data_IF_677830349611
#
_entry.id   IF_677830349611
#
_cell.length_a   1.000
_cell.length_b   1.000
_cell.length_c   1.000
_cell.angle_alpha   90.00
_cell.angle_beta   90.00
_cell.angle_gamma   90.00
#
_symmetry.space_group_name_H-M   'P 1'
#
loop_
_entity.id
_entity.type
_entity.pdbx_description
1 polymer ?
#
# COMPACT_ATOMS: atom_id res chain seq x y z
N UNK A 1 0.44 8.51 -15.36
CA UNK A 1 0.57 9.57 -16.80
C UNK A 1 2.05 9.56 -16.88
N UNK A 2 3.21 9.92 -15.21
CA UNK A 2 4.80 10.28 -15.39
C UNK A 2 5.35 8.78 -16.10
N UNK A 3 4.65 7.51 -15.31
CA UNK A 3 5.36 6.21 -15.49
C UNK A 3 5.42 6.03 -17.37
N UNK A 4 3.95 6.56 -18.03
CA UNK A 4 3.90 6.16 -19.77
C UNK A 4 4.99 7.51 -19.95
N UNK A 5 5.23 8.45 -20.05
CA UNK A 5 6.20 9.40 -20.25
C UNK A 5 7.32 9.41 -20.19
N UNK A 6 8.08 8.77 -19.03
CA UNK A 6 9.65 8.16 -19.30
C UNK A 6 9.66 6.49 -19.42
N UNK A 7 8.51 6.00 -19.92
CA UNK A 7 8.83 4.42 -19.70
C UNK A 7 9.63 3.62 -18.12
N UNK A 8 9.11 4.30 -17.54
CA UNK A 8 9.35 3.82 -15.94
C UNK A 8 8.08 2.68 -15.90
N UNK A 9 8.67 1.67 -15.46
CA UNK A 9 7.27 0.60 -14.55
C UNK A 9 6.81 1.25 -13.70
N UNK A 10 5.20 1.16 -13.51
CA UNK A 10 4.70 1.27 -12.01
C UNK A 10 4.52 0.30 -11.24
N UNK A 11 4.88 -0.33 -9.89
CA UNK A 11 4.67 -1.14 -9.13
C UNK A 11 3.70 -0.42 -8.23
N UNK A 12 2.54 -1.10 -8.35
CA UNK A 12 1.61 -0.40 -7.24
C UNK A 12 1.49 -1.15 -6.15
N UNK A 13 1.34 -0.49 -4.58
CA UNK A 13 1.41 -0.66 -3.05
C UNK A 13 1.00 -0.03 -2.57
N UNK A 14 0.54 -0.85 -1.02
CA UNK A 14 0.33 0.43 0.17
C UNK A 14 1.38 0.04 1.05
N UNK A 15 1.93 1.46 2.07
CA UNK A 15 2.32 0.93 3.30
C UNK A 15 0.97 0.73 4.07
N UNK A 16 1.04 -0.29 5.54
CA UNK A 16 -0.08 -0.60 5.96
C UNK A 16 0.85 -0.47 7.74
N UNK A 17 0.31 0.05 8.59
CA UNK A 17 0.02 -0.07 9.82
C UNK A 17 -0.86 -0.60 10.41
N UNK A 18 -0.85 -2.01 11.34
CA UNK A 18 -1.42 -2.91 12.12
C UNK A 18 -1.80 -2.10 13.67
N UNK A 19 -2.87 -2.26 13.92
CA UNK A 19 -3.18 -1.70 15.43
C UNK A 19 -2.18 -2.20 16.27
N UNK A 20 -1.76 -3.89 16.03
CA UNK A 20 -0.52 -4.27 17.17
C UNK A 20 0.57 -3.61 16.87
N UNK A 21 0.97 -2.92 16.11
CA UNK A 21 2.62 -2.17 15.45
C UNK A 21 3.19 -3.02 14.35
N UNK A 22 3.02 -4.55 14.06
CA UNK A 22 3.35 -4.43 12.65
C UNK A 22 2.98 -3.22 11.36
N UNK A 23 3.92 -3.45 10.95
CA UNK A 23 4.04 -2.29 9.65
C UNK A 23 4.79 -3.04 8.50
N UNK A 24 3.82 -3.31 7.39
CA UNK A 24 4.19 -3.77 6.16
C UNK A 24 4.03 -2.77 4.88
N UNK A 25 5.09 -3.02 4.00
CA UNK A 25 4.71 -2.39 2.61
C UNK A 25 4.01 -4.20 1.64
N UNK A 26 2.98 -3.89 1.08
CA UNK A 26 2.54 -4.78 -0.07
C UNK A 26 2.59 -4.03 -1.24
N UNK A 27 2.98 -4.58 -1.97
CA UNK A 27 3.00 -4.56 -3.76
C UNK A 27 2.17 -5.72 -4.04
N UNK A 28 2.14 -5.37 -5.34
CA UNK A 28 0.78 -5.83 -6.31
C UNK A 28 1.41 -6.64 -7.52
N UNK A 29 1.95 -7.80 -7.22
CA UNK A 29 2.18 -8.88 -8.02
C UNK A 29 1.37 -9.03 -9.41
N UNK A 30 0.18 -9.04 -9.22
CA UNK A 30 -0.81 -9.57 -10.59
C UNK A 30 -2.39 -8.60 -10.04
N UNK A 31 -3.15 -9.26 -10.90
CA UNK A 31 -4.56 -8.68 -10.89
C UNK A 31 -5.35 -8.92 -9.35
N UNK A 32 -5.06 -10.21 -9.14
CA UNK A 32 -5.64 -10.91 -8.26
C UNK A 32 -4.82 -10.21 -6.52
N UNK A 33 -3.84 -9.90 -6.52
CA UNK A 33 -3.12 -8.81 -5.42
C UNK A 33 -3.61 -7.73 -5.15
N UNK A 34 -3.82 -6.93 -7.24
CA UNK A 34 -4.57 -5.57 -6.88
C UNK A 34 -5.42 -5.37 -6.21
N UNK A 35 -6.66 -6.36 -6.11
CA UNK A 35 -8.12 -6.84 -6.11
C UNK A 35 -7.90 -7.16 -4.29
N UNK A 36 -7.14 -7.65 -3.81
CA UNK A 36 -6.78 -8.18 -2.51
C UNK A 36 -6.39 -7.08 -1.65
N UNK A 37 -5.48 -5.81 -2.61
CA UNK A 37 -5.36 -5.08 -1.52
C UNK A 37 -6.48 -3.79 -1.87
N UNK A 38 -7.58 -3.77 -2.63
CA UNK A 38 -8.27 -2.55 -2.83
C UNK A 38 -9.58 -3.08 -1.57
N UNK A 39 -9.73 -4.82 -1.44
CA UNK A 39 -10.79 -5.11 -0.18
C UNK A 39 -10.09 -4.81 0.74
N UNK A 40 -8.79 -4.84 1.03
CA UNK A 40 -8.33 -4.75 2.25
C UNK A 40 -8.08 -2.99 2.82
N UNK A 41 -8.03 -2.07 1.80
CA UNK A 41 -7.79 -0.58 2.56
C UNK A 41 -8.92 -0.37 2.27
N UNK A 42 -10.28 -0.63 1.69
CA UNK A 42 -11.62 -0.67 1.74
C UNK A 42 -12.30 -0.99 3.44
N UNK A 43 -11.73 -2.39 3.55
CA UNK A 43 -12.22 -2.69 4.95
C UNK A 43 -11.56 -2.16 5.76
N UNK A 44 -10.39 -1.89 5.86
CA UNK A 44 -9.94 -0.91 6.68
C UNK A 44 -10.86 0.73 6.72
N UNK A 45 -10.74 1.84 5.70
CA UNK A 45 -11.42 2.13 5.96
C UNK A 45 -13.30 2.58 6.11
N UNK A 46 -13.67 1.02 5.98
CA UNK A 46 -14.98 1.25 6.00
C UNK A 46 -14.85 0.91 7.99
N UNK A 47 -13.94 0.41 8.30
CA UNK A 47 -13.59 0.29 10.18
C UNK A 47 -13.65 1.60 10.80
N UNK A 48 -13.37 2.13 10.15
CA UNK A 48 -12.75 3.73 10.91
C UNK A 48 -13.89 4.79 10.80
N UNK A 49 -13.61 6.08 11.31
CA UNK A 49 -14.10 7.32 11.00
C UNK A 49 -13.38 7.95 9.24
N UNK A 50 -14.29 8.97 9.26
CA UNK A 50 -13.63 9.42 7.62
C UNK A 50 -11.96 9.73 8.47
N UNK A 51 -11.68 9.77 7.27
CA UNK A 51 -9.84 10.29 7.37
C UNK A 51 -8.82 9.02 8.23
N UNK A 52 -9.23 8.38 8.39
CA UNK A 52 -8.65 7.05 9.46
C UNK A 52 -9.12 5.54 8.81
N UNK A 53 -7.65 4.94 8.89
CA UNK A 53 -8.17 3.32 8.72
C UNK A 53 -7.82 2.48 9.84
N UNK A 54 -7.82 1.60 10.27
CA UNK A 54 -7.59 0.59 10.91
C UNK A 54 -7.21 -0.86 10.11
N UNK A 55 -6.24 -1.48 10.45
CA UNK A 55 -6.02 -2.66 9.93
C UNK A 55 -5.19 -3.48 11.10
N UNK A 56 -6.01 -4.83 10.95
CA UNK A 56 -5.95 -5.72 11.81
C UNK A 56 -5.06 -6.80 11.00
N UNK A 57 -4.28 -7.08 12.20
CA UNK A 57 -3.46 -8.35 10.70
C UNK A 57 -4.37 -9.59 10.44
N UNK A 58 -5.10 -9.96 11.09
CA UNK A 58 -5.81 -10.89 10.41
C UNK A 58 -6.27 -10.64 9.00
N UNK A 59 -6.15 -8.99 9.13
CA UNK A 59 -6.67 -8.12 7.38
C UNK A 59 -5.38 -8.44 6.40
N UNK A 60 -4.58 -9.06 6.88
CA UNK A 60 -3.47 -9.40 5.96
C UNK A 60 -3.41 -11.21 5.39
N UNK A 61 -4.10 -11.73 6.34
CA UNK A 61 -4.47 -13.40 5.43
C UNK A 61 -4.62 -13.28 4.20
N UNK A 62 -5.65 -12.69 3.98
CA UNK A 62 -6.13 -12.67 2.39
C UNK A 62 -5.21 -11.68 1.41
N UNK A 63 -3.45 -12.27 1.00
CA UNK A 63 -2.30 -12.09 0.63
C UNK A 63 -2.48 -12.61 -0.43
N UNK A 64 -3.06 -13.44 -1.32
CA UNK A 64 -2.75 -14.05 -2.55
C UNK A 64 -2.89 -12.93 -3.71
N UNK A 65 -1.10 -13.12 -4.83
CA UNK A 65 -0.86 -11.92 -5.17
C UNK A 65 -0.16 -10.81 -4.91
N UNK A 66 -0.07 -10.88 -3.82
CA UNK A 66 1.05 -9.39 -2.60
C UNK A 66 2.01 -9.78 -2.13
N UNK A 67 2.75 -9.51 -2.72
CA UNK A 67 4.59 -9.05 -1.89
C UNK A 67 4.51 -8.66 -0.59
N UNK A 68 4.71 -8.96 0.05
CA UNK A 68 5.27 -8.09 2.06
C UNK A 68 6.69 -7.63 1.98
N UNK A 69 6.86 -5.99 2.75
CA UNK A 69 8.04 -5.97 2.65
C UNK A 69 7.87 -5.58 4.05
N UNK A 70 8.10 -6.34 5.19
CA UNK A 70 8.13 -5.87 6.32
C UNK A 70 9.10 -5.10 7.08
N UNK A 71 8.16 -3.84 7.31
CA UNK A 71 9.18 -2.75 8.17
C UNK A 71 9.54 -3.48 9.47
N UNK A 72 10.50 -3.75 9.96
CA UNK A 72 10.61 -4.34 11.27
C UNK A 72 11.56 -2.87 11.91
N UNK A 73 11.22 -3.15 13.25
CA UNK A 73 12.32 -2.01 13.92
C UNK A 73 12.99 -2.29 14.11
N UNK A 74 14.23 -2.19 15.13
CA UNK A 74 15.33 -2.04 15.26
C UNK A 74 15.81 -3.52 15.67
N UNK A 75 14.44 -3.91 16.53
CA UNK A 75 14.77 -5.37 17.04
C UNK A 75 13.95 -5.97 16.85
N UNK A 76 14.19 -6.71 15.45
CA UNK A 76 13.10 -7.74 14.49
C UNK A 76 12.26 -8.77 15.63
N UNK A 77 11.03 -9.09 15.49
CA UNK A 77 10.77 -9.76 16.36
C UNK A 77 10.25 -11.17 16.28
N UNK A 78 10.91 -12.04 16.50
CA UNK A 78 10.87 -13.18 15.81
C UNK A 78 9.13 -14.24 15.86
N UNK A 79 8.44 -13.66 16.96
CA UNK A 79 7.19 -14.23 16.56
C UNK A 79 6.06 -13.30 15.47
N UNK A 80 6.60 -12.03 15.35
CA UNK A 80 6.13 -11.42 13.70
C UNK A 80 6.73 -12.19 12.69
N UNK A 81 8.10 -12.07 12.81
CA UNK A 81 9.19 -13.54 11.48
C UNK A 81 7.84 -14.92 11.10
N UNK A 82 8.07 -15.45 12.35
CA UNK A 82 6.95 -16.28 11.91
C UNK A 82 5.66 -15.99 11.70
N UNK A 83 5.15 -15.63 12.01
CA UNK A 83 3.71 -15.08 11.65
C UNK A 83 3.40 -14.77 10.03
N UNK A 84 4.82 -14.11 9.64
CA UNK A 84 4.66 -13.30 8.47
C UNK A 84 5.04 -14.65 7.47
N UNK A 85 6.25 -15.45 7.79
CA UNK A 85 6.42 -16.59 7.04
C UNK A 85 5.50 -17.23 6.73
N UNK A 86 4.51 -17.49 8.02
CA UNK A 86 3.22 -18.46 7.31
C UNK A 86 2.29 -18.09 6.56
N UNK A 87 2.19 -16.91 6.67
CA UNK A 87 0.70 -16.26 5.75
C UNK A 87 1.79 -15.81 4.35
N UNK A 88 2.91 -15.50 4.12
CA UNK A 88 3.28 -14.80 2.64
C UNK A 88 4.15 -15.88 2.25
N UNK A 89 5.06 -17.19 3.46
CA UNK A 89 5.81 -18.09 2.17
C UNK A 89 7.30 -17.53 1.68
N UNK A 90 7.18 -17.81 0.31
CA UNK A 90 7.95 -16.62 -0.08
C UNK A 90 7.47 -15.53 -1.12
N UNK A 91 6.93 -14.89 -0.45
CA UNK A 91 6.72 -13.75 -0.75
C UNK A 91 6.87 -12.71 0.07
N UNK A 92 7.83 -12.76 1.33
CA UNK A 92 8.15 -11.85 2.51
C UNK A 92 9.77 -11.60 2.21
N UNK A 93 9.89 -10.32 2.24
CA UNK A 93 11.29 -9.82 2.66
C UNK A 93 11.17 -9.00 4.08
N UNK A 94 12.43 -8.68 4.68
CA UNK A 94 12.58 -7.90 5.65
C UNK A 94 13.35 -6.70 4.86
N UNK A 95 12.15 -5.66 5.35
CA UNK A 95 12.88 -4.01 4.40
C UNK A 95 13.86 -3.37 5.32
N UNK A 96 15.45 -3.03 4.87
CA UNK A 96 16.20 -2.51 5.54
C UNK A 96 16.16 -1.05 5.12
N UNK A 97 16.15 -0.45 5.68
CA UNK A 97 16.32 1.16 6.05
C UNK A 97 17.60 1.80 6.48
N UNK A 98 18.73 2.37 5.46
CA UNK A 98 19.46 3.26 5.98
C UNK A 98 19.25 5.10 5.45
N UNK A 99 19.32 5.25 6.60
CA UNK A 99 19.17 6.51 6.16
C UNK A 99 20.59 7.75 6.39
N UNK A 100 21.53 7.27 6.77
CA UNK A 100 22.95 7.53 7.22
C UNK A 100 22.82 8.46 8.72
N UNK A 101 21.95 7.57 9.47
CA UNK A 101 22.00 7.85 10.80
C UNK A 101 23.18 6.67 11.70
N UNK A 102 23.42 7.58 12.91
CA UNK A 102 24.90 7.08 13.66
C UNK A 102 24.53 5.15 13.81
N UNK A 103 23.64 5.03 13.97
CA UNK A 103 23.30 3.71 14.48
C UNK A 103 23.14 2.90 13.19
N UNK A 104 23.22 3.19 12.34
CA UNK A 104 22.79 2.62 10.78
C UNK A 104 23.65 1.09 10.42
N UNK A 105 24.91 1.34 10.44
CA UNK A 105 25.81 0.40 10.55
C UNK A 105 25.57 -0.95 11.65
N UNK A 106 25.04 -0.57 13.19
CA UNK A 106 24.66 -1.80 13.89
C UNK A 106 23.40 -1.87 13.36
N UNK A 107 22.73 -1.38 13.14
CA UNK A 107 21.03 -1.31 12.50
C UNK A 107 21.24 -2.88 11.54
N UNK A 108 22.12 -2.60 10.87
CA UNK A 108 21.89 -3.46 9.13
C UNK A 108 22.55 -4.69 9.85
N UNK A 109 23.80 -4.76 10.37
CA UNK A 109 24.35 -5.66 11.05
C UNK A 109 22.99 -6.79 11.80
N UNK A 110 22.88 -6.29 12.70
CA UNK A 110 21.50 -6.88 13.77
C UNK A 110 20.22 -7.23 13.07
N UNK A 111 19.37 -6.61 12.24
CA UNK A 111 18.58 -7.25 10.87
C UNK A 111 19.17 -7.88 9.54
N UNK A 112 20.27 -8.13 9.20
CA UNK A 112 21.21 -9.29 8.67
C UNK A 112 21.19 -10.57 9.01
N UNK A 113 21.47 -10.28 10.62
CA UNK A 113 21.73 -11.58 11.50
C UNK A 113 20.78 -12.03 11.57
N UNK A 114 19.25 -11.69 12.00
CA UNK A 114 18.05 -11.85 12.37
C UNK A 114 17.39 -12.61 11.25
N UNK A 115 18.04 -12.27 9.65
CA UNK A 115 17.54 -12.68 8.77
C UNK A 115 17.89 -14.15 8.30
N UNK A 116 19.36 -14.16 8.85
CA UNK A 116 20.06 -15.74 8.28
C UNK A 116 19.13 -16.80 9.38
N UNK A 117 18.95 -15.88 10.20
CA UNK A 117 18.50 -16.92 11.78
C UNK A 117 16.77 -17.61 11.34
N UNK A 118 16.42 -16.41 10.79
CA UNK A 118 14.85 -16.87 10.65
C UNK A 118 14.70 -16.89 9.01
N UNK A 119 15.78 -17.34 7.70
CA UNK A 119 15.83 -17.74 6.98
C UNK A 119 14.61 -16.68 6.28
N UNK A 120 14.93 -15.27 6.46
CA UNK A 120 13.73 -14.40 5.45
C UNK A 120 14.78 -13.78 4.56
N UNK A 121 14.57 -13.59 3.44
CA UNK A 121 15.44 -12.31 2.75
C UNK A 121 15.36 -11.00 2.98
N UNK A 122 16.51 -10.19 2.81
CA UNK A 122 16.49 -8.86 3.13
C UNK A 122 16.83 -7.91 1.80
N UNK A 123 16.00 -6.81 1.92
CA UNK A 123 15.66 -5.90 0.42
C UNK A 123 16.17 -4.76 1.11
N UNK A 124 16.82 -4.21 0.01
CA UNK A 124 17.27 -2.35 0.37
C UNK A 124 15.92 -1.36 0.39
N UNK A 125 15.19 -0.98 1.13
CA UNK A 125 14.78 0.40 1.12
C UNK A 125 14.77 1.55 1.22
N UNK A 126 13.99 2.85 0.61
CA UNK A 126 14.48 4.02 1.46
C UNK A 126 13.67 4.87 1.99
N UNK A 127 12.58 4.38 1.90
CA UNK A 127 11.43 5.26 2.48
C UNK A 127 11.40 6.73 2.41
N UNK A 128 11.39 7.05 1.03
CA UNK A 128 11.53 7.99 0.15
C UNK A 128 10.69 9.10 0.57
N UNK A 129 10.60 10.36 0.80
CA UNK A 129 9.46 11.06 1.06
C UNK A 129 9.70 12.40 0.09
N UNK A 130 11.05 12.68 -0.57
CA UNK A 130 10.77 13.94 -1.56
C UNK A 130 11.84 13.07 -2.30
N UNK A 131 11.97 13.87 -3.55
CA UNK A 131 13.00 13.50 -5.01
C UNK A 131 14.26 14.00 -4.86
N UNK A 132 14.68 15.62 -4.01
CA UNK A 132 15.72 15.91 -4.10
C UNK A 132 15.66 16.18 -2.44
N UNK A 133 17.52 15.87 -1.75
CA UNK A 133 17.49 16.34 -0.59
C UNK A 133 17.25 18.12 -0.18
N UNK A 134 17.07 18.84 -1.13
CA UNK A 134 16.75 20.37 -0.88
C UNK A 134 15.09 20.46 -0.36
N UNK A 135 14.59 19.63 -0.78
CA UNK A 135 12.96 19.67 -0.18
C UNK A 135 12.67 19.23 0.94
N UNK A 136 13.88 18.99 1.98
CA UNK A 136 13.56 18.63 3.32
C UNK A 136 12.47 19.75 4.02
N UNK A 137 12.75 20.97 3.55
CA UNK A 137 11.57 22.00 4.05
C UNK A 137 10.48 21.72 3.52
N UNK A 138 10.35 21.66 2.40
CA UNK A 138 8.63 21.18 2.30
C UNK A 138 7.80 20.09 3.19
N UNK A 139 9.15 18.69 3.32
CA UNK A 139 8.80 17.76 3.97
C UNK A 139 8.31 18.14 5.60
N UNK A 140 9.00 19.20 6.08
CA UNK A 140 9.12 19.09 7.44
C UNK A 140 8.01 20.10 7.61
N UNK A 141 7.73 20.97 6.42
CA UNK A 141 6.31 22.01 6.45
C UNK A 141 5.18 21.03 6.54
N UNK A 142 5.15 19.88 5.63
CA UNK A 142 3.91 18.65 5.25
C UNK A 142 3.51 18.06 6.84
N UNK A 143 4.41 17.87 7.46
CA UNK A 143 4.84 17.13 8.70
C UNK A 143 4.01 18.10 9.40
N UNK A 144 4.30 19.36 9.54
CA UNK A 144 4.27 20.39 10.35
C UNK A 144 2.60 20.81 10.74
N UNK A 145 2.08 20.65 9.34
CA UNK A 145 0.68 20.83 8.60
C UNK A 145 -0.41 19.63 9.39
N UNK A 146 -0.20 18.66 9.01
CA UNK A 146 -0.54 17.12 9.14
C UNK A 146 -0.53 17.05 10.97
N UNK A 147 0.35 17.58 11.97
CA UNK A 147 0.33 17.86 12.95
C UNK A 147 -0.27 18.48 13.98
N UNK A 148 -0.40 19.52 13.40
CA UNK A 148 -1.07 20.83 13.47
C UNK A 148 0.20 21.71 14.44
N UNK A 149 1.60 21.96 14.36
CA UNK A 149 2.05 22.34 15.03
C UNK A 149 3.10 23.48 13.75
N UNK A 150 3.87 24.20 14.57
CA UNK A 150 4.47 25.10 13.53
C UNK A 150 5.80 24.28 13.77
N UNK A 151 6.84 24.64 12.79
CA UNK A 151 7.77 23.83 12.26
C UNK A 151 8.74 23.54 13.75
N UNK A 152 9.03 24.93 14.56
CA UNK A 152 9.77 24.82 15.57
C UNK A 152 9.71 23.57 16.93
N UNK A 153 7.63 23.80 16.74
CA UNK A 153 7.25 23.14 17.72
C UNK A 153 7.32 21.72 17.55
N UNK A 154 7.18 21.41 16.26
CA UNK A 154 7.28 19.61 15.85
C UNK A 154 8.12 19.16 16.15
N UNK A 155 9.46 19.72 16.75
CA UNK A 155 10.78 18.56 17.20
C UNK A 155 10.79 17.42 16.99
N UNK A 156 10.45 16.33 17.43
CA UNK A 156 10.77 15.06 16.72
C UNK A 156 9.89 13.96 16.21
N UNK A 157 8.71 15.08 15.61
CA UNK A 157 7.99 14.50 14.56
C UNK A 157 8.22 15.11 13.39
N UNK A 158 9.58 15.28 13.21
CA UNK A 158 10.15 15.99 12.24
C UNK A 158 11.40 14.78 12.00
N UNK A 159 11.73 14.36 10.46
CA UNK A 159 12.94 13.63 10.17
C UNK A 159 13.89 14.06 10.69
N UNK A 160 14.74 12.83 11.65
CA UNK A 160 16.20 13.71 11.64
C UNK A 160 17.26 14.44 11.05
N UNK A 161 17.21 13.83 9.59
CA UNK A 161 18.03 14.61 8.34
C UNK A 161 17.47 14.54 7.29
N UNK A 162 17.70 15.14 6.11
CA UNK A 162 17.09 14.83 4.45
C UNK A 162 17.53 13.41 3.47
N UNK A 163 17.50 12.48 4.49
CA UNK A 163 18.56 11.48 3.79
C UNK A 163 17.48 10.61 3.00
N UNK A 164 15.82 10.73 3.30
CA UNK A 164 14.38 10.52 2.72
C UNK A 164 14.51 10.83 1.29
N UNK A 165 14.97 11.04 0.67
CA UNK A 165 15.44 11.50 -0.45
C UNK A 165 15.46 10.28 -1.95
N UNK A 166 15.22 10.52 -2.84
CA UNK A 166 15.81 9.74 -3.90
C UNK A 166 17.36 9.78 -4.29
N UNK A 167 17.82 8.40 -4.47
CA UNK A 167 19.29 8.75 -4.39
C UNK A 167 19.79 7.99 -6.07
N UNK A 168 20.83 8.69 -6.38
CA UNK A 168 21.11 7.67 -8.16
C UNK A 168 21.93 6.48 -7.42
N UNK A 169 22.37 5.37 -8.17
CA UNK A 169 22.69 4.17 -8.14
C UNK A 169 24.05 3.90 -7.80
N UNK A 170 24.85 5.07 -7.83
CA UNK A 170 26.49 4.63 -7.01
C UNK A 170 25.83 5.43 -5.42
N UNK A 171 25.33 5.96 -5.08
CA UNK A 171 25.16 6.77 -3.58
C UNK A 171 24.05 5.03 -3.02
N UNK A 172 23.40 4.51 -3.67
CA UNK A 172 22.78 3.33 -3.46
C UNK A 172 23.18 2.17 -2.75
N UNK A 173 24.40 2.18 -3.70
CA UNK A 173 25.74 1.16 -3.96
C UNK A 173 26.72 0.76 -2.87
N UNK A 174 26.58 2.48 -2.77
CA UNK A 174 27.95 2.99 -1.22
C UNK A 174 27.23 2.88 0.00
N UNK A 175 25.89 2.35 -0.02
CA UNK A 175 25.46 2.18 1.08
C UNK A 175 24.87 0.92 1.75
N UNK A 176 23.77 0.06 0.44
CA UNK A 176 23.22 -1.21 1.09
C UNK A 176 24.61 -2.19 0.40
N UNK A 177 24.73 -3.18 0.81
CA UNK A 177 24.67 -4.81 0.54
C UNK A 177 24.55 -4.84 -0.91
N UNK A 178 25.16 -5.40 -1.68
CA UNK A 178 24.72 -5.62 -2.93
C UNK A 178 24.26 -6.57 -3.15
N UNK A 179 23.82 -7.80 -2.17
CA UNK A 179 22.91 -8.82 -2.12
C UNK A 179 21.05 -8.31 -1.98
N UNK A 180 21.15 -6.78 -0.71
CA UNK A 180 20.06 -6.02 -0.60
C UNK A 180 19.30 -5.41 -2.24
N UNK A 181 20.23 -4.79 -2.99
CA UNK A 181 20.16 -4.15 -4.16
C UNK A 181 19.19 -5.50 -5.26
N UNK A 182 19.93 -6.70 -5.12
CA UNK A 182 19.50 -7.47 -6.16
C UNK A 182 18.34 -7.69 -6.15
N UNK A 183 18.17 -7.48 -4.81
CA UNK A 183 16.42 -8.47 -4.32
C UNK A 183 15.76 -7.41 -4.61
N UNK A 184 16.12 -6.11 -4.81
CA UNK A 184 15.01 -4.97 -5.50
C UNK A 184 14.41 -5.42 -7.42
N UNK A 185 15.61 -6.01 -7.53
CA UNK A 185 15.73 -6.32 -8.72
C UNK A 185 14.10 -7.69 -9.07
N UNK A 186 14.91 -8.83 -8.29
CA UNK A 186 13.88 -9.61 -8.31
C UNK A 186 12.11 -9.46 -8.00
N UNK A 187 12.08 -8.39 -7.15
CA UNK A 187 10.79 -7.64 -6.48
C UNK A 187 10.34 -7.05 -7.54
N UNK A 188 10.88 -6.39 -8.14
CA UNK A 188 10.29 -5.64 -9.52
C UNK A 188 9.95 -6.43 -10.62
N UNK A 189 10.83 -7.54 -10.78
CA UNK A 189 10.29 -8.26 -11.74
C UNK A 189 9.10 -9.58 -11.73
N UNK A 190 8.79 -9.71 -10.78
CA UNK A 190 7.69 -10.36 -9.98
C UNK A 190 6.28 -9.55 -10.41
N UNK A 191 6.52 -7.79 -9.99
CA UNK A 191 5.39 -6.76 -10.06
C UNK A 191 5.15 -6.58 -11.51
N UNK A 192 4.36 -7.72 -12.19
CA UNK A 192 3.57 -7.30 -13.85
C UNK A 192 2.30 -6.59 -13.62
N UNK A 193 1.58 -6.93 -12.72
CA UNK A 193 0.36 -5.63 -12.98
C UNK A 193 0.98 -4.76 -13.41
N UNK A 194 -0.25 -4.11 -13.86
CA UNK A 194 -0.61 -3.01 -14.94
C UNK A 194 -2.16 -2.21 -14.61
N UNK A 195 -2.15 -0.91 -14.50
CA UNK A 195 -3.52 -0.49 -14.13
C UNK A 195 -4.34 -0.71 -15.46
N UNK A 196 -3.31 -0.92 -16.99
CA UNK A 196 -3.88 -0.46 -18.29
C UNK A 196 -4.64 -1.47 -18.26
N UNK A 197 -4.36 -2.83 -17.78
CA UNK A 197 -5.22 -4.38 -17.59
C UNK A 197 -6.35 -4.54 -17.28
N UNK A 198 -6.88 -3.18 -16.65
CA UNK A 198 -8.14 -2.93 -15.97
C UNK A 198 -9.09 -3.07 -16.73
N UNK A 199 -9.86 -3.96 -17.36
CA UNK A 199 -11.25 -3.63 -17.97
C UNK A 199 -12.48 -3.31 -16.91
N UNK A 200 -13.16 -2.24 -18.14
CA UNK A 200 -14.55 -1.98 -17.20
C UNK A 200 -15.28 -3.04 -17.51
N UNK A 201 -15.35 -3.74 -15.90
CA UNK A 201 -16.49 -4.32 -16.07
C UNK A 201 -18.12 -3.95 -15.47
N UNK A 202 -18.73 -3.53 -15.92
CA UNK A 202 -20.10 -3.30 -15.24
C UNK A 202 -21.06 -4.26 -14.39
N UNK A 203 -21.24 -3.77 -13.37
CA UNK A 203 -22.13 -4.82 -12.32
C UNK A 203 -22.91 -5.83 -13.16
N UNK A 204 -23.03 -6.71 -13.08
CA UNK A 204 -24.10 -7.47 -13.54
C UNK A 204 -25.57 -6.73 -13.06
N UNK A 205 -26.13 -6.35 -13.66
CA UNK A 205 -27.40 -6.06 -12.54
C UNK A 205 -28.35 -7.31 -12.30
N UNK A 206 -28.97 -6.52 -10.72
CA UNK A 206 -29.31 -7.65 -9.96
C UNK A 206 -31.22 -7.80 -10.56
N UNK A 207 -31.42 -9.02 -11.04
CA UNK A 207 -32.85 -9.21 -12.00
C UNK A 207 -33.16 -10.03 -11.02
N UNK A 208 -34.31 -10.33 -10.38
CA UNK A 208 -34.93 -11.66 -9.88
C UNK A 208 -35.03 -12.73 -11.38
N UNK A 209 -34.78 -13.88 -10.98
CA UNK A 209 -35.26 -15.30 -11.45
C UNK A 209 -36.45 -15.02 -12.55
N UNK A 210 -35.91 -15.32 -13.70
CA UNK A 210 -36.50 -15.51 -14.70
C UNK A 210 -37.37 -13.93 -15.36
N UNK A 211 -36.49 -13.04 -14.98
CA UNK A 211 -37.02 -11.45 -15.20
C UNK A 211 -35.89 -11.07 -16.99
N UNK A 212 -35.91 -10.00 -17.43
CA UNK A 212 -34.82 -9.39 -17.88
C UNK A 212 -34.53 -8.41 -17.54
N UNK A 213 -33.11 -7.79 -17.35
CA UNK A 213 -32.53 -6.09 -16.95
C UNK A 213 -33.89 -5.08 -17.40
N UNK A 214 -34.43 -5.53 -18.31
CA UNK A 214 -35.74 -4.31 -19.37
C UNK A 214 -36.60 -4.51 -18.79
N UNK A 215 -37.41 -5.76 -18.70
CA UNK A 215 -38.44 -6.17 -17.80
C UNK A 215 -38.58 -5.80 -16.61
N UNK A 216 -37.38 -5.83 -15.87
CA UNK A 216 -37.41 -5.50 -13.92
C UNK A 216 -37.30 -3.92 -14.01
N UNK A 217 -36.20 -3.56 -14.65
CA UNK A 217 -36.38 -1.94 -15.01
C UNK A 217 -37.85 -1.18 -15.12
N UNK A 218 -38.45 -1.87 -16.20
CA UNK A 218 -40.43 -1.26 -16.41
C UNK A 218 -40.89 -1.84 -15.55
N UNK A 219 -40.76 -2.71 -14.83
CA UNK A 219 -41.59 -2.72 -13.17
C UNK A 219 -41.13 -1.53 -11.98
N UNK A 220 -39.63 -1.75 -12.29
CA UNK A 220 -40.03 -1.02 -11.20
C UNK A 220 -39.90 0.81 -11.32
N UNK A 221 -39.95 1.06 -12.66
CA UNK A 221 -40.13 2.42 -13.04
C UNK A 221 -41.75 2.61 -13.05
N UNK A 222 -42.57 1.58 -13.84
CA UNK A 222 -44.09 1.61 -13.03
C UNK A 222 -44.62 1.74 -11.72
N UNK A 223 -44.06 0.77 -11.05
CA UNK A 223 -43.89 0.26 -9.63
C UNK A 223 -43.57 2.22 -8.31
N UNK A 224 -42.59 2.50 -9.08
CA UNK A 224 -42.28 4.21 -8.62
C UNK A 224 -42.66 5.05 -9.34
N UNK A 225 -43.66 5.09 -10.07
CA UNK A 225 -44.86 6.19 -11.04
C UNK A 225 -45.87 5.98 -10.11
N UNK A 226 -46.40 4.80 -9.37
CA UNK A 226 -47.42 4.86 -8.76
C UNK A 226 -47.44 4.95 -7.24
N UNK A 227 -46.44 4.84 -6.91
CA UNK A 227 -45.84 5.52 -5.32
C UNK A 227 -45.92 6.92 -5.41
N UNK A 228 -45.75 7.79 -6.53
CA UNK A 228 -45.51 8.98 -6.95
C UNK A 228 -46.33 10.13 -7.43
N UNK A 229 -47.43 9.63 -7.88
CA UNK A 229 -48.22 9.88 -8.48
C UNK A 229 -49.65 8.90 -8.38
N UNK A 230 -49.95 9.04 -7.29
CA UNK A 230 -51.74 8.34 -6.56
C UNK A 230 -52.72 8.00 -7.33
N UNK A 231 -52.97 9.27 -8.43
CA UNK A 231 -54.51 8.89 -8.85
C UNK A 231 -53.85 8.86 -10.93
N UNK A 232 -52.78 9.64 -10.98
CA UNK A 232 -52.35 9.30 -12.76
C UNK A 232 -51.30 9.97 -12.94
N UNK A 233 -50.27 9.41 -13.63
CA UNK A 233 -49.09 9.77 -14.29
C UNK A 233 -49.30 10.46 -14.98
N UNK A 234 -48.77 11.82 -15.22
CA UNK A 234 -48.70 13.10 -15.99
C UNK A 234 -48.49 12.78 -17.26
N UNK A 235 -49.44 13.19 -18.58
CA UNK A 235 -49.21 13.26 -19.77
C UNK A 235 -47.59 13.18 -20.54
N UNK A 236 -46.64 14.32 -19.62
CA UNK A 236 -45.33 14.87 -20.64
C UNK A 236 -44.33 13.91 -19.90
N UNK A 237 -44.99 12.37 -18.69
CA UNK A 237 -44.07 11.78 -17.96
C UNK A 237 -44.10 10.18 -18.79
N UNK A 238 -45.14 9.95 -19.37
CA UNK A 238 -45.50 9.01 -20.17
C UNK A 238 -44.61 9.05 -21.00
#
# INVERSE_FOLDING_TARGET
>A
EASRKTGIPLIVGSELHCEDGLRVVLLVEDQIGYQNLCALITKARRRSVKGRYQVQRDDLIANEGLLCLWLADAAPSPADAQWLKQHFADRLWLAVELHRGARDAKRLAQQLAFCDEQEIPAVASGDVHMHVRSRRCLQDTLAAIRHRRTIGEAGALLFPNGERHLRNRDALAAMYPRALLEETLRIAERCRFSLDSLGYRYPQELVPEGETPISHLRALTLAGAALRWSEDVPAPVR
#
